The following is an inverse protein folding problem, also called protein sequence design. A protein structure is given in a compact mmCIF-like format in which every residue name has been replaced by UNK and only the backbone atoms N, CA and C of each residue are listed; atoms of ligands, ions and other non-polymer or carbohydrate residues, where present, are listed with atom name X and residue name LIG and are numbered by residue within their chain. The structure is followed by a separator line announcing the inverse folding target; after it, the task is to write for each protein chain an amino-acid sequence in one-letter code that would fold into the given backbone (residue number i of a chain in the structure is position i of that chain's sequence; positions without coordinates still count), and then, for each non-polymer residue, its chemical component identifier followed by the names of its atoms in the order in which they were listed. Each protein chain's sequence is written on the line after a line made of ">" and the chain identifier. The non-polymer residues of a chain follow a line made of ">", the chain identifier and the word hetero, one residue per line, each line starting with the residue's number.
data_IF_007821679297
#
_entry.id   IF_007821679297
#
_cell.length_a   1.000
_cell.length_b   1.000
_cell.length_c   1.000
_cell.angle_alpha   90.00
_cell.angle_beta   90.00
_cell.angle_gamma   90.00
#
_symmetry.space_group_name_H-M   'P 1'
#
loop_
_entity.id
_entity.type
_entity.pdbx_description
1 polymer ?
#
# COMPACT_ATOMS: atom_id res chain seq x y z
N UNK A 1 -6.03 -6.86 -13.26
CA UNK A 1 -4.97 -6.84 -12.58
C UNK A 1 -5.12 -5.34 -11.61
N UNK A 2 -4.97 -5.66 -10.14
CA UNK A 2 -5.27 -4.60 -9.13
C UNK A 2 -3.90 -3.63 -8.78
N UNK A 3 -4.26 -2.85 -8.23
CA UNK A 3 -3.03 -1.83 -7.94
C UNK A 3 -2.73 -1.71 -6.08
N UNK A 4 -1.14 -2.28 -6.42
CA UNK A 4 -0.90 -2.28 -4.95
C UNK A 4 -0.18 -1.28 -4.48
N UNK A 5 -0.37 -1.57 -3.23
CA UNK A 5 -0.26 -0.07 -2.41
C UNK A 5 1.26 -0.57 -1.49
N UNK A 6 2.08 -0.01 -1.62
CA UNK A 6 3.69 0.24 -0.71
C UNK A 6 3.81 1.41 -0.06
N UNK A 7 3.88 1.15 1.18
CA UNK A 7 4.42 2.27 2.45
C UNK A 7 6.01 2.09 2.01
N UNK A 8 6.51 2.88 2.20
CA UNK A 8 7.87 3.80 2.24
C UNK A 8 8.38 5.05 3.11
N UNK A 9 9.41 4.22 4.32
CA UNK A 9 10.04 5.56 4.91
C UNK A 9 10.89 6.91 4.11
N UNK A 10 11.43 5.90 2.58
CA UNK A 10 12.16 6.39 2.11
C UNK A 10 12.10 7.14 0.41
N UNK A 11 11.81 8.54 -0.04
CA UNK A 11 12.07 8.89 -0.93
C UNK A 11 13.41 8.72 -1.92
N UNK A 12 13.47 8.13 -2.90
CA UNK A 12 12.82 9.15 -4.21
C UNK A 12 12.20 8.10 -4.99
N UNK A 13 10.90 6.99 -4.50
CA UNK A 13 10.19 6.85 -5.36
C UNK A 13 8.70 7.55 -5.67
N UNK A 14 8.53 7.48 -7.19
CA UNK A 14 7.59 8.03 -7.67
C UNK A 14 6.17 7.71 -7.03
N UNK A 15 5.31 8.61 -6.53
CA UNK A 15 4.17 8.06 -5.82
C UNK A 15 3.48 7.28 -6.76
N UNK A 16 3.25 7.10 -8.15
CA UNK A 16 3.04 6.21 -8.57
C UNK A 16 3.99 5.51 -10.14
N UNK A 17 3.88 4.29 -10.11
CA UNK A 17 4.77 3.29 -11.11
C UNK A 17 3.84 2.38 -12.00
N UNK A 18 3.25 2.60 -13.36
CA UNK A 18 2.47 2.57 -14.30
C UNK A 18 3.06 0.83 -14.60
N UNK A 19 4.48 0.81 -14.53
CA UNK A 19 5.03 -0.25 -14.93
C UNK A 19 4.69 -1.47 -14.46
N UNK A 20 4.39 -0.87 -12.55
CA UNK A 20 4.57 -2.20 -11.99
C UNK A 20 3.41 -1.89 -11.09
N UNK A 21 2.16 -0.98 -11.43
CA UNK A 21 0.94 -0.49 -10.95
C UNK A 21 1.10 -0.70 -9.40
N UNK A 22 2.03 -0.14 -9.15
CA UNK A 22 2.36 0.45 -7.69
C UNK A 22 2.36 1.54 -7.33
N UNK A 23 1.65 1.91 -6.30
CA UNK A 23 1.60 3.73 -5.60
C UNK A 23 2.39 3.06 -4.47
N UNK A 24 3.17 4.25 -4.43
CA UNK A 24 4.02 4.51 -2.95
C UNK A 24 3.59 5.39 -2.66
N UNK A 25 3.34 5.19 -1.29
CA UNK A 25 2.56 6.00 0.06
C UNK A 25 3.81 6.06 1.26
N UNK A 26 4.06 7.17 1.67
CA UNK A 26 4.87 7.48 3.16
C UNK A 26 4.42 6.25 4.50
N UNK A 27 5.25 5.69 4.75
CA UNK A 27 5.39 5.20 5.59
C UNK A 27 4.88 6.66 6.80
N UNK A 28 4.31 5.90 8.02
CA UNK A 28 3.57 7.16 9.28
C UNK A 28 2.71 7.95 8.75
N UNK A 29 1.78 8.12 7.82
CA UNK A 29 0.24 7.91 7.57
C UNK A 29 -0.78 7.42 8.82
N UNK A 30 -1.44 7.97 9.24
CA UNK A 30 -2.58 7.39 9.69
C UNK A 30 -3.63 7.01 8.84
N UNK A 31 -4.50 5.53 9.34
CA UNK A 31 -5.33 4.89 7.73
C UNK A 31 -6.14 6.24 7.26
N UNK A 32 -6.36 7.09 7.89
CA UNK A 32 -7.49 8.30 7.02
C UNK A 32 -6.62 9.04 6.12
N UNK A 33 -5.33 9.29 6.27
CA UNK A 33 -4.67 10.06 5.49
C UNK A 33 -4.33 8.98 4.21
N UNK A 34 -3.55 7.89 4.31
CA UNK A 34 -3.87 7.34 3.72
C UNK A 34 -4.50 6.88 3.04
N UNK A 35 -6.52 6.42 2.88
CA UNK A 35 -6.79 6.25 1.95
C UNK A 35 -7.42 7.92 1.67
N UNK A 36 -6.69 8.90 1.54
CA UNK A 36 -7.22 10.43 1.01
C UNK A 36 -6.17 10.10 -0.23
N UNK A 37 -4.93 9.94 0.56
CA UNK A 37 -3.66 10.35 -0.78
C UNK A 37 -3.69 8.93 -1.46
N UNK A 38 -3.83 7.83 -1.57
CA UNK A 38 -4.32 6.45 -2.56
C UNK A 38 -5.64 7.28 -3.08
N UNK A 39 -6.55 7.72 -2.60
CA UNK A 39 -8.03 7.88 -3.75
C UNK A 39 -7.97 9.29 -4.53
N UNK A 40 -6.67 10.34 -3.71
CA UNK A 40 -6.28 11.43 -5.09
C UNK A 40 -5.34 10.72 -6.48
N UNK A 41 -4.24 9.73 -5.55
CA UNK A 41 -3.74 9.82 -7.21
C UNK A 41 -4.57 8.67 -8.24
N UNK A 42 -5.41 8.12 -7.31
CA UNK A 42 -6.81 7.14 -8.69
C UNK A 42 -7.63 8.03 -9.07
N UNK A 43 -8.10 9.02 -8.70
CA UNK A 43 -8.62 10.25 -9.06
C UNK A 43 -7.93 10.80 -10.42
N UNK A 44 -6.60 11.69 -9.85
CA UNK A 44 -5.62 11.52 -10.79
C UNK A 44 -5.52 10.56 -12.37
N UNK A 45 -5.86 9.57 -11.73
CA UNK A 45 -6.05 8.28 -13.19
C UNK A 45 -7.14 8.13 -13.78
N UNK A 46 -8.44 8.78 -13.61
CA UNK A 46 -9.35 8.76 -13.87
C UNK A 46 -10.11 7.51 -13.38
N UNK A 47 -10.19 6.85 -12.65
CA UNK A 47 -10.48 6.06 -11.71
C UNK A 47 -11.00 6.91 -10.63
N UNK A 48 -12.28 7.01 -10.80
CA UNK A 48 -13.91 7.44 -9.70
C UNK A 48 -13.55 6.55 -8.53
N UNK A 49 -13.62 7.38 -6.96
CA UNK A 49 -12.83 6.80 -5.85
C UNK A 49 -14.22 7.19 -5.17
N UNK A 50 -14.76 6.07 -4.12
CA UNK A 50 -15.68 6.00 -3.06
C UNK A 50 -15.58 6.89 -1.55
N UNK A 51 -16.53 7.60 -1.35
CA UNK A 51 -16.44 8.72 -0.21
C UNK A 51 -15.29 7.75 1.16
N UNK A 52 -15.66 6.17 0.89
CA UNK A 52 -14.58 5.65 2.30
C UNK A 52 -13.95 4.44 1.26
N UNK A 53 -12.94 4.64 1.82
CA UNK A 53 -11.75 2.98 1.28
C UNK A 53 -11.42 3.60 -0.18
N UNK A 54 -10.47 3.24 -0.65
CA UNK A 54 -10.48 3.36 -2.08
C UNK A 54 -10.60 1.81 -3.19
N UNK A 55 -11.08 2.19 -4.37
CA UNK A 55 -11.32 0.77 -5.67
C UNK A 55 -10.25 1.33 -6.37
N UNK A 56 -9.44 -0.18 -6.95
CA UNK A 56 -8.85 -0.30 -8.28
C UNK A 56 -9.85 -0.15 -9.80
N UNK A 57 -8.94 -0.28 -10.94
CA UNK A 57 -9.87 -0.22 -11.93
C UNK A 57 -10.87 -1.46 -11.98
N UNK A 58 -10.49 -2.66 -11.49
CA UNK A 58 -11.20 -3.83 -11.45
C UNK A 58 -12.57 -3.21 -10.36
N UNK A 59 -12.52 -2.43 -9.67
CA UNK A 59 -13.96 -2.44 -8.87
C UNK A 59 -13.93 -2.85 -7.23
N UNK A 60 -12.56 -4.20 -7.56
CA UNK A 60 -11.99 -3.69 -5.95
C UNK A 60 -11.50 -3.32 -5.19
N UNK A 61 -11.62 -3.06 -3.86
CA UNK A 61 -11.17 -2.70 -3.02
C UNK A 61 -9.80 -2.71 -2.98
N UNK A 62 -9.02 -1.58 -2.91
CA UNK A 62 -7.40 -1.76 -2.23
C UNK A 62 -7.46 -1.94 -1.24
N UNK A 63 -6.17 -2.84 -0.92
CA UNK A 63 -5.73 -3.26 0.42
C UNK A 63 -4.93 -1.87 1.15
N UNK A 64 -5.12 -0.64 1.90
CA UNK A 64 -4.65 0.28 2.71
C UNK A 64 -3.60 -0.50 3.94
N UNK A 65 -3.92 -1.33 4.40
CA UNK A 65 -3.07 -1.96 5.46
C UNK A 65 -1.54 -2.18 5.06
N UNK A 66 -0.96 -1.13 6.28
CA UNK A 66 0.82 -1.43 6.23
C UNK A 66 1.11 -2.66 6.04
N UNK A 67 1.68 -3.17 5.04
CA UNK A 67 2.53 -4.35 4.90
C UNK A 67 4.04 -4.08 5.14
N UNK A 68 4.19 -4.60 6.59
CA UNK A 68 5.44 -4.34 7.20
C UNK A 68 6.22 -5.14 6.60
N UNK A 69 7.29 -4.27 6.29
CA UNK A 69 8.21 -5.63 5.34
C UNK A 69 9.20 -6.68 6.18
N UNK A 70 9.02 -6.10 7.44
CA UNK A 70 9.55 -6.68 8.29
C UNK A 70 9.54 -8.43 9.16
N UNK A 71 8.28 -8.96 8.80
CA UNK A 71 8.32 -10.77 8.66
C UNK A 71 8.99 -11.19 7.84
N UNK A 72 10.42 -10.85 8.00
CA UNK A 72 11.70 -11.75 7.48
C UNK A 72 11.22 -13.64 8.78
N UNK A 73 10.89 -14.47 7.75
CA UNK A 73 10.67 -15.77 8.49
C UNK A 73 11.60 -16.52 8.67
N UNK A 74 12.11 -15.97 9.57
CA UNK A 74 13.35 -16.41 10.07
C UNK A 74 12.92 -17.30 11.35
N UNK A 75 12.51 -18.32 10.48
CA UNK A 75 13.05 -19.79 11.13
C UNK A 75 13.83 -19.94 12.00
N UNK A 76 13.61 -19.18 13.46
CA UNK A 76 14.84 -19.93 13.85
C UNK A 76 13.87 -20.42 15.38
N UNK A 77 13.44 -21.82 15.06
CA UNK A 77 13.30 -22.25 16.34
C UNK A 77 13.67 -22.60 17.49
N UNK A 78 13.78 -21.47 18.53
CA UNK A 78 14.85 -22.02 19.90
C UNK A 78 14.09 -23.03 20.39
N UNK A 79 14.92 -24.24 20.33
CA UNK A 79 14.56 -25.11 20.90
C UNK A 79 15.83 -24.94 22.13
N UNK A 80 15.03 -24.44 23.29
CA UNK A 80 15.79 -25.09 24.44
C UNK A 80 15.36 -26.33 24.92
N UNK A 81 16.36 -27.23 24.47
CA UNK A 81 16.31 -28.46 25.53
C UNK A 81 17.14 -28.21 26.83
N UNK A 82 16.01 -28.85 27.61
CA UNK A 82 16.13 -29.23 28.96
C UNK A 82 15.68 -30.63 29.24
#
# INVERSE_FOLDING_TARGET
>A
MCVLVRFSTHEPHPVWDARSLILTVPDGLIPSLTAIAVRAVLEQLGIAQPQFGARCWCGESVDLTPRVPEQRRSGQVIRNGA
#
